data_IF_192511590520
#
_entry.id   IF_192511590520
#
_cell.length_a   1.000
_cell.length_b   1.000
_cell.length_c   1.000
_cell.angle_alpha   90.00
_cell.angle_beta   90.00
_cell.angle_gamma   90.00
#
_symmetry.space_group_name_H-M   'P 1'
#
loop_
_entity.id
_entity.type
_entity.pdbx_description
1 polymer ?
#
# COMPACT_ATOMS: atom_id res chain seq x y z
N UNK A 1 -39.28 35.73 1.26
CA UNK A 1 -39.45 34.06 1.79
C UNK A 1 -38.09 33.48 0.87
N UNK A 2 -36.98 33.65 1.70
CA UNK A 2 -35.76 33.48 1.28
C UNK A 2 -35.51 32.23 1.00
N UNK A 3 -35.67 31.23 -0.28
CA UNK A 3 -34.89 29.27 0.03
C UNK A 3 -33.96 29.31 0.37
N UNK A 4 -33.38 28.94 1.53
CA UNK A 4 -31.91 28.57 1.87
C UNK A 4 -31.86 27.42 0.92
N UNK A 5 -31.15 27.31 0.20
CA UNK A 5 -30.74 25.93 -0.44
C UNK A 5 -29.42 25.30 0.41
N UNK A 6 -29.89 24.57 0.98
CA UNK A 6 -28.75 23.29 1.80
C UNK A 6 -28.21 22.29 0.42
N UNK A 7 -27.12 22.51 0.05
CA UNK A 7 -26.02 21.88 -1.20
C UNK A 7 -25.24 20.94 -0.04
N UNK A 8 -25.73 19.49 0.13
CA UNK A 8 -24.93 18.26 0.47
C UNK A 8 -23.86 17.45 -0.70
N UNK A 9 -22.74 18.17 -0.93
CA UNK A 9 -21.60 17.21 -1.18
C UNK A 9 -20.92 16.03 -0.81
N UNK A 10 -21.37 15.20 -1.45
CA UNK A 10 -20.81 13.69 -1.21
C UNK A 10 -19.85 12.95 -2.51
N UNK A 11 -18.42 12.86 -2.04
CA UNK A 11 -17.80 12.36 -3.33
C UNK A 11 -17.20 11.33 -3.01
N UNK A 12 -16.51 10.19 -3.58
CA UNK A 12 -15.29 9.27 -3.08
C UNK A 12 -14.48 9.40 -4.26
N UNK A 13 -12.96 9.94 -4.05
CA UNK A 13 -12.10 9.80 -4.96
C UNK A 13 -10.47 8.38 -4.40
N UNK A 14 -10.45 7.69 -5.92
CA UNK A 14 -9.59 6.27 -5.72
C UNK A 14 -9.06 5.73 -6.50
N UNK A 15 -8.72 4.59 -6.90
CA UNK A 15 -8.02 3.95 -7.94
C UNK A 15 -8.32 2.45 -7.93
N UNK A 16 -8.34 1.84 -8.93
CA UNK A 16 -8.26 -0.13 -8.89
C UNK A 16 -7.51 -0.06 -10.10
N UNK A 17 -6.61 -0.97 -9.31
CA UNK A 17 -5.51 -1.80 -10.03
C UNK A 17 -6.04 -3.07 -10.38
N UNK A 18 -5.71 -3.71 -11.50
CA UNK A 18 -5.68 -5.18 -11.79
C UNK A 18 -4.42 -5.66 -12.07
N UNK A 19 -3.78 -6.63 -11.31
CA UNK A 19 -2.73 -7.03 -11.69
C UNK A 19 -2.72 -8.53 -11.40
N UNK A 20 -1.56 -9.35 -12.00
CA UNK A 20 -1.70 -11.20 -12.06
C UNK A 20 -2.61 -11.81 -11.00
N UNK A 21 -2.18 -11.30 -9.72
CA UNK A 21 -2.21 -11.44 -8.20
C UNK A 21 -4.22 -11.35 -7.96
N UNK A 22 -4.77 -10.43 -8.74
CA UNK A 22 -6.10 -9.93 -8.72
C UNK A 22 -6.24 -8.30 -8.51
N UNK A 23 -7.43 -8.19 -7.57
CA UNK A 23 -7.45 -6.41 -7.70
C UNK A 23 -6.97 -5.80 -6.50
N UNK A 24 -6.30 -4.82 -6.64
CA UNK A 24 -5.93 -4.24 -5.77
C UNK A 24 -6.76 -2.64 -5.79
N UNK A 25 -7.56 -1.93 -4.62
CA UNK A 25 -7.92 -0.92 -4.42
C UNK A 25 -6.54 0.06 -3.73
N UNK A 26 -7.24 1.43 -4.21
CA UNK A 26 -5.66 2.20 -3.68
C UNK A 26 -6.37 3.92 -3.47
N UNK A 27 -5.60 4.40 -3.22
CA UNK A 27 -5.55 5.91 -3.26
C UNK A 27 -5.68 6.72 -4.84
N UNK A 28 -6.06 7.47 -5.09
CA UNK A 28 -5.78 8.19 -6.76
C UNK A 28 -4.54 8.22 -6.98
N UNK A 29 -4.48 7.89 -8.35
CA UNK A 29 -3.09 7.33 -9.25
C UNK A 29 -2.94 8.73 -9.94
N UNK A 30 -1.63 9.67 -10.04
CA UNK A 30 -1.37 10.89 -10.98
C UNK A 30 -0.83 10.36 -12.32
N UNK A 31 0.38 9.89 -11.56
CA UNK A 31 1.85 10.17 -13.04
C UNK A 31 1.71 8.29 -12.79
N UNK A 32 2.60 7.92 -11.98
CA UNK A 32 3.15 6.47 -11.66
C UNK A 32 2.53 5.90 -10.10
N UNK A 33 2.99 4.31 -10.04
CA UNK A 33 2.71 3.64 -8.95
C UNK A 33 3.19 2.63 -8.68
N UNK A 34 3.45 2.43 -7.59
CA UNK A 34 4.09 1.44 -7.33
C UNK A 34 2.98 0.37 -6.35
N UNK A 35 3.06 -0.55 -7.08
CA UNK A 35 2.09 -1.73 -6.91
C UNK A 35 3.55 -2.83 -5.63
N UNK A 36 3.06 -2.78 -3.98
CA UNK A 36 3.43 -3.34 -2.84
C UNK A 36 2.99 -4.45 -2.87
N UNK A 37 3.74 -5.78 -3.07
CA UNK A 37 3.21 -7.31 -2.58
C UNK A 37 4.28 -7.54 -2.19
N UNK A 38 3.60 -8.03 -0.80
CA UNK A 38 3.97 -9.05 0.58
C UNK A 38 2.95 -9.56 1.09
N UNK A 39 2.87 -10.62 0.44
CA UNK A 39 1.52 -11.88 0.70
C UNK A 39 2.10 -12.02 2.29
N UNK A 40 0.68 -12.25 2.67
CA UNK A 40 0.97 -12.68 4.44
C UNK A 40 0.97 -11.49 5.32
N UNK A 41 1.69 -10.39 4.91
CA UNK A 41 1.88 -9.38 5.91
C UNK A 41 -0.13 -8.08 5.42
N UNK A 42 -0.78 -8.54 6.18
CA UNK A 42 -1.76 -7.71 6.58
C UNK A 42 -1.71 -6.34 7.35
N UNK A 43 -2.17 -5.69 7.27
CA UNK A 43 -2.61 -4.30 7.64
C UNK A 43 -1.23 -3.48 7.87
N UNK A 44 -0.02 -3.66 7.12
CA UNK A 44 0.88 -3.37 7.41
C UNK A 44 1.36 -1.91 6.67
N UNK A 45 1.69 -0.85 7.58
CA UNK A 45 1.66 0.43 7.32
C UNK A 45 3.03 1.05 6.43
N UNK A 46 3.17 2.23 5.50
CA UNK A 46 4.61 2.49 5.15
C UNK A 46 4.94 3.62 5.52
N UNK A 47 6.68 3.15 6.05
CA UNK A 47 7.39 4.43 6.85
C UNK A 47 6.51 5.58 6.06
N UNK A 48 7.03 5.86 5.11
CA UNK A 48 7.03 7.36 4.08
C UNK A 48 5.61 7.57 4.03
N UNK A 49 4.78 6.83 4.25
CA UNK A 49 3.28 7.25 4.26
C UNK A 49 2.24 6.54 4.94
N UNK A 50 1.79 6.69 5.92
CA UNK A 50 0.83 6.18 7.18
C UNK A 50 -0.57 6.00 6.63
N UNK A 51 -0.83 6.36 5.99
CA UNK A 51 -2.09 6.67 5.19
C UNK A 51 -2.50 5.43 4.23
N UNK A 52 -1.40 4.67 4.03
CA UNK A 52 -1.28 3.79 3.18
C UNK A 52 -0.88 2.24 3.84
N UNK A 53 -1.58 1.60 3.72
CA UNK A 53 -1.57 0.12 4.61
C UNK A 53 -1.68 -1.16 3.56
N UNK A 54 -0.91 -2.08 3.78
CA UNK A 54 -1.42 -3.23 3.01
C UNK A 54 -2.82 -3.96 3.61
N UNK A 55 -3.48 -4.16 2.67
CA UNK A 55 -4.84 -4.93 2.22
C UNK A 55 -4.70 -6.25 3.26
N UNK A 56 -5.88 -6.66 3.36
CA UNK A 56 -6.01 -8.17 3.95
C UNK A 56 -5.30 -9.17 3.57
N UNK A 57 -4.82 -8.60 2.34
CA UNK A 57 -4.18 -10.06 1.02
C UNK A 57 -2.77 -9.69 1.09
N UNK A 58 -1.93 -8.64 1.92
CA UNK A 58 -0.57 -8.83 1.83
C UNK A 58 -0.36 -7.30 0.83
N UNK A 59 -1.18 -6.44 0.16
CA UNK A 59 -1.09 -5.49 -1.38
C UNK A 59 -1.32 -4.13 -0.90
N UNK A 60 -0.48 -3.45 -1.10
CA UNK A 60 -0.93 -2.20 -1.25
C UNK A 60 -0.17 -1.17 -2.52
N UNK A 61 -0.88 0.08 -2.98
CA UNK A 61 -0.55 0.95 -4.12
C UNK A 61 -0.17 2.38 -3.48
N UNK A 62 1.31 2.38 -3.91
CA UNK A 62 1.99 3.61 -3.51
C UNK A 62 2.20 4.70 -4.67
N UNK A 63 1.35 6.01 -4.52
CA UNK A 63 1.35 6.76 -5.65
C UNK A 63 2.70 7.50 -5.59
N UNK A 64 3.65 7.67 -6.20
CA UNK A 64 4.52 8.37 -6.89
C UNK A 64 4.64 9.84 -7.37
N UNK A 65 5.34 10.63 -6.77
CA UNK A 65 5.08 11.92 -7.80
C UNK A 65 5.90 12.11 -8.30
N UNK A 66 7.36 11.31 -8.55
CA UNK A 66 8.71 11.52 -8.89
C UNK A 66 9.07 10.10 -9.62
N UNK A 67 10.11 10.54 -11.11
CA UNK A 67 10.26 9.35 -11.71
C UNK A 67 11.72 9.04 -11.50
N UNK A 68 11.94 8.89 -9.78
CA UNK A 68 13.71 8.59 -9.17
C UNK A 68 13.44 7.60 -9.10
N UNK A 69 14.49 7.06 -8.18
CA UNK A 69 14.72 6.24 -7.06
C UNK A 69 13.76 6.69 -5.78
N UNK A 70 12.84 5.47 -6.13
CA UNK A 70 11.76 5.60 -4.23
C UNK A 70 11.73 4.16 -3.77
N UNK A 71 12.45 4.66 -2.56
CA UNK A 71 12.59 4.30 -1.63
C UNK A 71 11.08 3.85 -0.42
N UNK A 72 10.88 2.27 -0.84
CA UNK A 72 9.50 1.92 -0.40
C UNK A 72 9.83 1.58 0.97
N UNK A 73 9.88 1.83 1.99
CA UNK A 73 9.78 1.13 3.48
C UNK A 73 8.31 0.84 4.33
N UNK A 74 8.50 -0.31 4.69
CA UNK A 74 6.95 -1.26 5.26
C UNK A 74 7.72 -1.31 6.77
N UNK A 75 6.93 -0.40 7.68
CA UNK A 75 6.61 -0.39 9.14
C UNK A 75 6.82 -1.51 10.07
N UNK A 76 7.95 -1.62 10.43
CA UNK A 76 7.86 -3.26 11.41
C UNK A 76 7.58 -2.94 12.80
N UNK A 77 6.54 -1.65 13.13
CA UNK A 77 6.39 -1.90 14.39
C UNK A 77 4.55 -2.19 14.34
N UNK A 78 4.37 -2.05 13.05
CA UNK A 78 2.65 -2.69 12.55
C UNK A 78 2.54 -3.93 12.16
N UNK A 79 3.68 -4.86 12.24
CA UNK A 79 3.64 -6.08 11.77
C UNK A 79 2.71 -6.72 13.30
N UNK A 80 2.37 -7.87 12.73
CA UNK A 80 1.36 -8.55 13.59
C UNK A 80 2.68 -9.36 14.32
N UNK A 81 2.05 -10.03 15.88
CA UNK A 81 2.96 -10.65 16.29
C UNK A 81 3.98 -11.93 16.21
N UNK A 82 3.38 -12.59 15.06
CA UNK A 82 3.25 -13.77 13.81
C UNK A 82 3.96 -13.27 12.59
N UNK A 83 4.29 -12.28 12.64
CA UNK A 83 4.83 -11.89 11.02
C UNK A 83 6.18 -11.03 11.07
N UNK A 84 7.21 -11.92 9.80
CA UNK A 84 8.27 -11.69 9.65
C UNK A 84 8.38 -11.05 8.63
N UNK A 85 9.45 -9.81 8.59
CA UNK A 85 9.86 -8.90 7.43
C UNK A 85 11.45 -9.09 7.21
N UNK A 86 11.80 -9.45 6.16
CA UNK A 86 13.26 -10.05 6.70
C UNK A 86 14.16 -8.61 6.03
N UNK A 87 13.03 -8.05 4.95
CA UNK A 87 13.47 -6.53 4.13
C UNK A 87 12.33 -5.89 4.43
N UNK A 88 12.75 -4.65 5.16
CA UNK A 88 11.90 -3.48 5.40
C UNK A 88 11.47 -2.79 4.35
N UNK A 89 12.65 -2.31 3.47
CA UNK A 89 12.85 -1.49 2.54
C UNK A 89 13.10 -1.97 1.22
N UNK A 90 12.96 -1.47 -0.14
CA UNK A 90 13.16 -1.64 -1.09
C UNK A 90 13.01 -0.31 -2.00
N UNK A 91 14.50 -0.66 -2.86
CA UNK A 91 14.11 0.68 -3.76
C UNK A 91 13.27 0.04 -5.41
N UNK A 92 12.92 1.41 -5.97
CA UNK A 92 12.12 1.19 -6.93
C UNK A 92 12.66 2.43 -8.14
N UNK A 93 12.19 2.13 -9.30
CA UNK A 93 12.42 3.49 -10.11
C UNK A 93 11.52 3.40 -11.28
N UNK A 94 10.03 4.12 -10.52
CA UNK A 94 9.26 4.33 -11.93
C UNK A 94 9.56 4.68 -12.76
N UNK A 95 8.68 4.31 -14.08
CA UNK A 95 8.85 5.24 -15.32
C UNK A 95 7.20 5.97 -15.69
N UNK A 96 7.13 6.82 -16.43
CA UNK A 96 5.98 6.97 -16.62
C UNK A 96 4.69 6.74 -17.04
N UNK A 97 3.48 6.32 -16.31
CA UNK A 97 2.18 5.54 -16.71
C UNK A 97 2.86 4.27 -16.16
N UNK A 98 3.87 3.63 -15.75
CA UNK A 98 4.20 2.46 -15.74
C UNK A 98 3.76 2.07 -13.78
N UNK A 99 3.19 0.59 -13.60
CA UNK A 99 2.81 0.54 -12.19
C UNK A 99 4.06 -0.56 -12.27
N UNK A 100 5.32 -0.44 -11.37
CA UNK A 100 6.20 -1.17 -10.85
C UNK A 100 5.73 -2.09 -9.16
N UNK A 101 6.18 -2.94 -9.73
CA UNK A 101 6.00 -4.25 -8.47
C UNK A 101 7.40 -3.58 -7.10
N UNK A 102 7.05 -3.93 -6.51
CA UNK A 102 7.52 -3.74 -5.18
C UNK A 102 7.33 -5.19 -4.51
N UNK A 103 8.59 -6.16 -4.25
CA UNK A 103 7.77 -8.14 -3.78
C UNK A 103 8.47 -7.62 -2.83
N UNK A 104 8.13 -8.42 -1.42
CA UNK A 104 8.80 -8.64 -0.32
C UNK A 104 8.45 -9.43 0.03
N UNK A 105 9.39 -10.35 0.82
CA UNK A 105 9.19 -11.77 1.04
C UNK A 105 9.19 -11.64 2.52
N UNK A 106 7.41 -11.53 2.35
CA UNK A 106 7.10 -11.49 4.28
C UNK A 106 6.93 -13.09 4.40
N UNK A 107 6.69 -13.35 5.57
CA UNK A 107 6.63 -14.67 6.27
C UNK A 107 5.27 -14.44 7.37
N UNK A 108 5.00 -15.33 7.80
CA UNK A 108 3.82 -15.60 8.98
C UNK A 108 4.51 -16.35 9.48
N UNK A 109 5.56 -16.19 10.50
CA UNK A 109 6.22 -17.34 11.78
C UNK A 109 5.41 -17.29 12.57
N UNK A 110 4.49 -18.42 12.51
CA UNK A 110 4.34 -18.71 14.35
C UNK A 110 5.31 -19.17 14.60
N UNK A 111 5.13 -18.54 15.77
CA UNK A 111 6.04 -17.85 17.09
C UNK A 111 5.52 -19.81 17.78
N UNK A 112 6.11 -20.81 17.43
CA UNK A 112 5.55 -21.59 18.41
C UNK A 112 5.75 -21.41 20.16
N UNK A 113 4.71 -20.99 21.09
CA UNK A 113 5.12 -20.61 22.36
C UNK A 113 5.61 -22.11 23.25
N UNK A 114 6.70 -21.71 23.33
CA UNK A 114 7.63 -22.34 24.52
C UNK A 114 6.75 -22.23 26.18
N UNK A 115 6.01 -23.20 25.81
CA UNK A 115 5.68 -23.02 27.74
C UNK A 115 6.68 -24.01 28.51
#
# INVERSE_FOLDING_TARGET
MTITANVIDYGANGSIVAHADGITLGQDITDAAVLVKAPGLDNVKLTNDNTISTDYRGYAIVRTLHLSSYDITLDSTTLGEDMELPETTKSVVPTRGAIVRANYDGNIGQRPLCI
#
